data_IF_693780099700
#
_entry.id   IF_693780099700
#
_cell.length_a   1.000
_cell.length_b   1.000
_cell.length_c   1.000
_cell.angle_alpha   90.00
_cell.angle_beta   90.00
_cell.angle_gamma   90.00
#
_symmetry.space_group_name_H-M   'P 1'
#
loop_
_entity.id
_entity.type
_entity.pdbx_description
1 polymer ?
#
# COMPACT_ATOMS: atom_id res chain seq x y z
N UNK A 1 -7.81 -18.92 2.30
CA UNK A 1 -6.29 -17.97 1.85
C UNK A 1 -6.06 -18.14 0.65
N UNK A 2 -6.78 -19.02 -0.01
CA UNK A 2 -6.38 -18.74 -1.79
C UNK A 2 -7.47 -17.98 -2.53
N UNK A 3 -8.73 -18.17 -1.65
CA UNK A 3 -9.29 -17.08 -2.82
C UNK A 3 -8.95 -15.88 -2.20
N UNK A 4 -8.68 -15.30 -1.03
CA UNK A 4 -8.35 -14.04 -0.66
C UNK A 4 -7.07 -13.88 -2.40
N UNK A 5 -6.52 -14.67 -2.30
CA UNK A 5 -5.15 -14.52 -3.27
C UNK A 5 -5.84 -14.15 -4.65
N UNK A 6 -6.88 -15.06 -4.64
CA UNK A 6 -7.06 -14.82 -6.50
C UNK A 6 -7.72 -13.43 -6.46
N UNK A 7 -8.79 -13.39 -5.34
CA UNK A 7 -9.62 -12.20 -5.45
C UNK A 7 -8.31 -10.57 -5.48
N UNK A 8 -7.29 -10.96 -4.66
CA UNK A 8 -6.44 -9.76 -5.09
C UNK A 8 -5.26 -9.92 -6.06
N UNK A 9 -5.37 -10.82 -6.80
CA UNK A 9 -4.64 -10.97 -8.25
C UNK A 9 -5.74 -10.22 -8.86
N UNK A 10 -6.96 -10.63 -8.80
CA UNK A 10 -7.74 -10.18 -10.06
C UNK A 10 -8.46 -8.70 -9.74
N UNK A 11 -8.00 -8.30 -8.74
CA UNK A 11 -8.40 -6.93 -8.46
C UNK A 11 -7.27 -5.92 -8.68
N UNK A 12 -6.16 -5.91 -8.49
CA UNK A 12 -4.84 -5.10 -8.91
C UNK A 12 -4.76 -5.05 -10.51
N UNK A 13 -5.41 -5.45 -11.41
CA UNK A 13 -5.37 -5.59 -13.08
C UNK A 13 -6.48 -4.36 -13.73
N UNK A 14 -7.72 -4.26 -12.74
CA UNK A 14 -8.60 -3.92 -13.26
C UNK A 14 -8.80 -2.00 -12.82
N UNK A 15 -8.49 -1.49 -13.83
CA UNK A 15 -8.38 -0.04 -14.10
C UNK A 15 -9.92 0.38 -13.86
N UNK A 16 -10.07 1.33 -12.54
CA UNK A 16 -11.45 1.69 -11.88
C UNK A 16 -12.54 2.27 -13.10
N UNK A 17 -11.82 3.41 -14.40
CA UNK A 17 -12.43 3.97 -15.48
C UNK A 17 -13.08 3.35 -16.72
N UNK A 18 -12.15 1.86 -16.34
CA UNK A 18 -12.74 0.50 -17.23
C UNK A 18 -14.10 0.08 -16.83
N UNK A 19 -14.20 -0.13 -15.25
CA UNK A 19 -15.35 -0.26 -14.74
C UNK A 19 -16.48 0.81 -14.98
N UNK A 20 -16.43 2.02 -14.70
CA UNK A 20 -17.49 3.13 -14.83
C UNK A 20 -18.09 2.94 -16.08
N UNK A 21 -17.17 2.94 -16.72
CA UNK A 21 -17.46 2.50 -18.52
C UNK A 21 -18.46 1.75 -18.77
N UNK A 22 -17.77 0.10 -18.38
CA UNK A 22 -18.62 -0.97 -18.82
C UNK A 22 -20.14 -0.67 -18.02
N UNK A 23 -20.66 -0.39 -16.78
CA UNK A 23 -21.13 -0.13 -15.99
C UNK A 23 -22.01 0.86 -16.75
N UNK A 24 -21.96 2.07 -16.84
CA UNK A 24 -22.43 3.39 -17.84
C UNK A 24 -23.22 2.70 -19.06
N UNK A 25 -22.16 1.93 -19.67
CA UNK A 25 -23.24 1.22 -20.92
C UNK A 25 -24.08 0.07 -20.71
N UNK A 26 -24.02 -0.27 -19.91
CA UNK A 26 -25.02 -1.29 -19.24
C UNK A 26 -26.24 -0.95 -19.22
N UNK A 27 -25.95 0.86 -18.33
CA UNK A 27 -27.42 1.33 -17.70
C UNK A 27 -27.43 2.17 -19.27
N UNK A 28 -26.79 2.13 -20.37
CA UNK A 28 -27.58 2.35 -21.46
C UNK A 28 -27.10 4.46 -21.11
N UNK A 29 -26.66 5.04 -20.49
CA UNK A 29 -25.92 5.81 -20.57
C UNK A 29 -25.16 6.75 -21.54
N UNK A 30 -24.62 7.44 -21.95
CA UNK A 30 -24.02 8.10 -22.80
C UNK A 30 -22.96 8.88 -21.40
N UNK A 31 -21.66 9.35 -22.26
CA UNK A 31 -21.07 10.10 -21.22
C UNK A 31 -21.11 11.53 -20.63
N UNK A 32 -21.93 12.51 -21.51
CA UNK A 32 -22.95 13.24 -21.33
C UNK A 32 -23.98 13.45 -20.16
N UNK A 33 -24.72 12.33 -20.35
CA UNK A 33 -25.77 11.67 -19.65
C UNK A 33 -24.88 12.01 -18.36
N UNK A 34 -23.78 10.24 -18.30
CA UNK A 34 -23.42 10.44 -16.78
C UNK A 34 -23.21 11.76 -16.21
N UNK A 35 -21.99 12.57 -16.84
CA UNK A 35 -21.39 13.71 -16.74
C UNK A 35 -22.33 14.49 -15.87
N UNK A 36 -23.47 14.78 -16.80
CA UNK A 36 -25.30 15.53 -15.81
C UNK A 36 -25.23 14.98 -14.46
N UNK A 37 -25.68 14.11 -14.69
CA UNK A 37 -26.24 13.32 -13.42
C UNK A 37 -25.23 13.35 -12.22
N UNK A 38 -23.94 13.10 -12.67
CA UNK A 38 -22.70 13.42 -11.68
C UNK A 38 -22.17 14.75 -11.05
N UNK A 39 -22.59 15.55 -12.05
CA UNK A 39 -22.51 17.27 -11.49
C UNK A 39 -21.18 17.14 -11.98
N UNK A 40 -20.43 16.63 -12.91
CA UNK A 40 -19.33 16.87 -13.19
C UNK A 40 -19.35 17.30 -15.08
N UNK A 41 -18.19 17.66 -15.45
CA UNK A 41 -17.51 18.24 -16.86
C UNK A 41 -17.68 16.58 -17.07
N UNK A 42 -18.70 16.58 -18.99
CA UNK A 42 -18.24 15.43 -19.63
C UNK A 42 -16.68 15.04 -19.96
N UNK A 43 -15.69 16.18 -20.12
CA UNK A 43 -14.26 15.75 -20.28
C UNK A 43 -13.76 15.15 -18.91
N UNK A 44 -14.56 15.21 -17.56
CA UNK A 44 -14.07 14.66 -17.00
C UNK A 44 -14.41 13.18 -17.02
N UNK A 45 -15.43 12.76 -17.14
CA UNK A 45 -15.70 11.12 -17.17
C UNK A 45 -14.99 10.36 -18.45
N UNK A 46 -14.84 11.50 -19.29
CA UNK A 46 -14.09 10.86 -20.96
C UNK A 46 -12.60 10.52 -20.34
N UNK A 47 -12.10 11.30 -19.96
CA UNK A 47 -10.81 11.41 -19.37
C UNK A 47 -10.53 10.23 -17.93
N UNK A 48 -11.09 9.74 -17.18
CA UNK A 48 -11.14 8.69 -16.33
C UNK A 48 -11.42 7.40 -17.21
N UNK A 49 -12.80 7.23 -17.79
CA UNK A 49 -12.70 6.49 -19.31
C UNK A 49 -11.87 5.80 -19.57
N UNK A 50 -10.74 6.78 -20.30
CA UNK A 50 -9.81 6.51 -20.88
C UNK A 50 -8.54 5.84 -20.38
N UNK A 51 -8.69 6.95 -18.82
CA UNK A 51 -7.45 6.68 -18.04
C UNK A 51 -6.46 7.13 -18.11
N UNK A 52 -6.88 8.61 -18.30
CA UNK A 52 -6.14 9.87 -18.69
C UNK A 52 -5.99 10.59 -17.20
N UNK A 53 -7.42 10.26 -16.17
CA UNK A 53 -7.32 11.45 -15.35
C UNK A 53 -7.59 9.96 -14.21
N UNK A 54 -6.74 10.14 -13.03
CA UNK A 54 -7.69 9.30 -11.65
C UNK A 54 -8.30 10.51 -11.29
N UNK A 55 -9.33 10.02 -10.98
CA UNK A 55 -10.44 10.98 -10.35
C UNK A 55 -9.86 10.88 -8.38
N UNK A 56 -10.17 12.33 -7.28
CA UNK A 56 -10.27 12.56 -6.18
C UNK A 56 -11.61 11.42 -5.40
N UNK A 57 -11.64 10.97 -4.26
CA UNK A 57 -12.77 10.14 -3.56
C UNK A 57 -14.08 11.24 -4.32
N UNK A 58 -13.83 12.24 -3.71
CA UNK A 58 -15.05 12.82 -3.67
C UNK A 58 -15.91 12.97 -5.14
N UNK A 59 -14.68 13.06 -6.58
CA UNK A 59 -15.48 13.19 -7.84
C UNK A 59 -15.98 11.78 -7.71
N UNK A 60 -15.33 10.69 -7.44
CA UNK A 60 -15.32 8.60 -7.76
C UNK A 60 -16.58 8.90 -7.04
N UNK A 61 -17.12 9.25 -5.65
CA UNK A 61 -18.07 8.95 -4.94
C UNK A 61 -19.49 9.91 -5.94
N UNK A 62 -19.65 10.67 -6.46
CA UNK A 62 -20.17 11.47 -7.04
C UNK A 62 -20.55 10.59 -8.65
N UNK A 63 -19.46 10.30 -9.39
CA UNK A 63 -19.75 9.66 -10.51
C UNK A 63 -20.10 7.98 -9.90
N UNK A 64 -20.40 7.15 -9.04
CA UNK A 64 -20.49 6.06 -8.53
C UNK A 64 -22.05 5.78 -7.87
N UNK A 65 -22.21 7.04 -7.15
CA UNK A 65 -23.44 7.31 -7.13
C UNK A 65 -24.82 7.90 -8.24
N UNK A 66 -24.19 8.35 -9.13
CA UNK A 66 -24.92 8.38 -10.41
C UNK A 66 -25.01 7.37 -11.30
N UNK A 67 -24.28 5.77 -11.46
CA UNK A 67 -24.54 5.28 -11.74
C UNK A 67 -25.50 3.92 -10.96
N UNK A 68 -25.49 3.87 -9.70
CA UNK A 68 -26.17 3.40 -8.13
C UNK A 68 -24.84 2.19 -7.59
N UNK A 69 -23.63 2.56 -7.94
CA UNK A 69 -23.24 1.81 -7.05
C UNK A 69 -22.46 2.78 -5.62
N UNK A 70 -22.26 1.63 -4.58
CA UNK A 70 -21.67 2.59 -3.62
C UNK A 70 -19.84 2.50 -3.53
N UNK A 71 -19.18 2.86 -3.14
CA UNK A 71 -17.63 3.13 -2.84
C UNK A 71 -17.46 2.04 -1.75
N UNK A 72 -16.51 1.13 -1.70
CA UNK A 72 -16.07 0.29 0.00
C UNK A 72 -14.83 0.34 -0.68
N UNK A 73 -14.33 0.95 0.50
CA UNK A 73 -12.50 0.35 0.69
C UNK A 73 -12.19 -0.27 1.69
N UNK A 74 -11.41 -1.31 1.19
CA UNK A 74 -11.36 -2.12 2.45
C UNK A 74 -9.13 -2.35 2.60
N UNK A 75 -9.16 -1.71 4.03
CA UNK A 75 -7.53 -1.88 3.28
C UNK A 75 -6.70 -3.61 3.26
N UNK A 76 -6.63 -3.97 2.63
CA UNK A 76 -5.46 -5.86 2.38
C UNK A 76 -4.03 -5.39 2.73
N UNK A 77 -4.15 -6.00 4.07
CA UNK A 77 -2.49 -6.57 4.36
C UNK A 77 -1.93 -7.14 3.22
N UNK A 78 -0.77 -6.66 2.73
CA UNK A 78 0.35 -7.44 1.60
C UNK A 78 0.63 -8.56 2.28
N UNK A 79 1.04 -8.82 4.14
CA UNK A 79 1.58 -9.82 4.53
C UNK A 79 1.09 -9.89 6.28
N UNK A 80 1.48 -11.00 6.73
CA UNK A 80 0.29 -10.66 8.29
C UNK A 80 1.52 -9.73 8.66
N UNK A 81 0.53 -9.15 10.33
CA UNK A 81 1.21 -8.32 10.53
C UNK A 81 2.41 -8.68 11.59
N UNK A 82 2.64 -9.50 12.10
CA UNK A 82 3.75 -10.54 12.52
C UNK A 82 4.93 -10.86 11.55
N UNK A 83 4.74 -10.77 9.96
CA UNK A 83 5.65 -10.61 9.12
C UNK A 83 5.77 -9.57 8.99
N UNK A 84 4.77 -7.85 8.77
CA UNK A 84 5.55 -6.60 8.68
C UNK A 84 6.26 -6.41 10.08
N UNK A 85 5.69 -6.35 11.12
CA UNK A 85 6.97 -6.35 11.86
C UNK A 85 8.00 -6.66 12.02
N UNK A 86 8.50 -7.78 11.97
CA UNK A 86 9.48 -8.77 11.96
C UNK A 86 10.35 -8.25 10.81
N UNK A 87 10.40 -7.96 9.77
CA UNK A 87 10.75 -6.79 8.31
C UNK A 87 11.52 -5.76 8.92
N UNK A 88 10.20 -5.12 9.86
CA UNK A 88 10.96 -3.80 9.78
C UNK A 88 11.97 -4.20 11.56
N UNK A 89 11.81 -4.81 12.28
CA UNK A 89 12.86 -4.91 13.36
C UNK A 89 13.99 -5.54 12.56
N UNK A 90 13.86 -6.38 11.64
CA UNK A 90 14.94 -6.81 10.55
C UNK A 90 15.67 -5.52 10.30
N UNK A 91 14.98 -4.49 9.55
CA UNK A 91 15.74 -3.01 9.14
C UNK A 91 16.28 -1.96 9.96
N UNK A 92 15.75 -2.36 11.26
CA UNK A 92 15.90 -1.60 12.58
C UNK A 92 17.47 -1.91 12.92
N UNK A 93 17.53 -3.27 12.88
CA UNK A 93 18.38 -4.01 13.77
C UNK A 93 19.95 -4.00 12.73
N UNK A 94 19.44 -4.20 11.47
CA UNK A 94 20.35 -3.54 10.25
C UNK A 94 21.27 -2.53 10.12
N UNK A 95 20.61 -1.48 10.44
CA UNK A 95 20.70 0.32 11.12
C UNK A 95 21.41 0.27 11.99
N UNK A 96 20.67 -0.10 13.38
CA UNK A 96 22.03 0.00 14.62
C UNK A 96 23.17 -0.74 14.38
N UNK A 97 22.92 -1.95 14.02
CA UNK A 97 24.15 -2.55 13.40
C UNK A 97 25.22 -1.73 12.76
N UNK A 98 24.90 -1.70 11.73
CA UNK A 98 25.74 -0.41 10.96
C UNK A 98 26.61 1.13 11.54
N UNK A 99 25.51 1.30 12.37
CA UNK A 99 26.18 2.37 13.03
C UNK A 99 27.02 1.97 14.42
N UNK A 100 27.06 0.95 15.14
CA UNK A 100 27.90 0.43 15.86
C UNK A 100 28.86 0.19 14.98
N UNK A 101 28.91 -0.63 13.82
CA UNK A 101 29.55 -0.86 12.89
C UNK A 101 31.13 0.60 12.57
N UNK A 102 30.01 1.88 12.36
CA UNK A 102 30.97 2.74 12.10
C UNK A 102 31.67 3.36 12.99
N UNK A 103 31.50 2.77 14.31
CA UNK A 103 32.40 3.72 15.33
C UNK A 103 33.39 2.78 15.58
N UNK A 104 33.35 1.09 15.61
CA UNK A 104 33.83 0.09 16.02
C UNK A 104 35.06 -0.07 15.08
N UNK A 105 35.10 0.74 13.76
CA UNK A 105 36.50 0.12 13.23
C UNK A 105 37.37 1.57 13.22
N UNK A 106 36.83 2.38 13.84
CA UNK A 106 38.10 3.30 14.67
C UNK A 106 38.90 2.68 15.94
N UNK A 107 38.53 1.51 15.99
CA UNK A 107 39.04 0.37 16.83
C UNK A 107 40.05 -0.69 15.80
N UNK A 108 40.29 -0.39 14.81
CA UNK A 108 40.76 -2.04 14.19
C UNK A 108 40.33 -3.68 14.39
N UNK A 109 38.92 -3.50 15.02
CA UNK A 109 38.73 -4.41 14.68
C UNK A 109 37.33 -4.98 14.25
N UNK A 110 37.87 -5.59 12.73
CA UNK A 110 36.21 -5.90 12.03
C UNK A 110 35.83 -7.01 12.17
N UNK A 111 34.67 -7.16 12.70
CA UNK A 111 34.10 -8.36 13.29
C UNK A 111 34.07 -9.49 12.11
N UNK A 112 33.32 -10.70 12.11
CA UNK A 112 33.68 -11.75 10.91
C UNK A 112 32.14 -11.53 10.80
N UNK A 113 31.66 -11.82 9.14
CA UNK A 113 30.47 -11.96 8.47
C UNK A 113 29.12 -12.68 9.36
N UNK A 114 29.69 -13.53 9.87
CA UNK A 114 29.08 -14.70 10.77
C UNK A 114 28.45 -13.71 12.05
N UNK A 115 29.06 -13.26 12.82
CA UNK A 115 28.58 -12.49 14.09
C UNK A 115 28.01 -11.43 13.93
N UNK A 116 27.97 -10.16 12.74
CA UNK A 116 27.66 -9.37 12.29
C UNK A 116 26.04 -10.18 12.05
N UNK A 117 25.38 -10.96 11.39
CA UNK A 117 24.33 -11.71 11.09
C UNK A 117 23.89 -11.90 12.73
N UNK A 118 24.41 -12.66 13.21
CA UNK A 118 23.78 -13.21 14.91
C UNK A 118 23.46 -11.68 15.50
N UNK A 119 24.35 -11.00 15.72
CA UNK A 119 24.05 -9.93 16.60
C UNK A 119 22.49 -9.22 15.83
N UNK A 120 22.81 -9.25 14.20
CA UNK A 120 21.25 -8.71 13.83
C UNK A 120 19.84 -9.69 14.04
N UNK A 121 20.11 -10.37 14.69
CA UNK A 121 19.50 -11.50 14.72
C UNK A 121 18.68 -11.50 16.37
N UNK A 122 19.65 -11.30 17.41
CA UNK A 122 19.59 -10.64 18.38
C UNK A 122 18.90 -9.64 18.52
N UNK A 123 19.24 -8.33 18.23
CA UNK A 123 18.88 -7.03 18.24
C UNK A 123 17.46 -7.44 17.31
N UNK A 124 16.76 -8.49 16.45
CA UNK A 124 15.58 -8.08 15.99
C UNK A 124 14.44 -8.73 16.84
N UNK A 125 15.00 -9.67 17.55
CA UNK A 125 14.22 -10.56 18.51
C UNK A 125 13.82 -9.64 19.80
N UNK A 126 15.01 -9.17 19.95
CA UNK A 126 14.88 -7.58 21.11
C UNK A 126 13.85 -6.92 20.99
N UNK A 127 14.00 -6.34 19.76
CA UNK A 127 13.07 -4.75 19.16
C UNK A 127 11.62 -5.99 19.30
N UNK A 128 11.50 -7.14 18.80
CA UNK A 128 10.11 -7.73 19.06
C UNK A 128 9.13 -7.73 20.19
N UNK A 129 10.20 -8.03 21.21
CA UNK A 129 9.69 -8.30 23.28
C UNK A 129 9.40 -7.06 23.42
N UNK A 130 9.88 -5.96 22.81
CA UNK A 130 9.40 -4.69 23.91
C UNK A 130 7.76 -4.63 23.58
N UNK A 131 7.39 -4.11 24.58
CA UNK A 131 5.94 -3.54 24.49
C UNK A 131 5.31 -2.46 24.04
N UNK A 132 6.37 -1.62 23.95
CA UNK A 132 6.09 -0.27 23.03
C UNK A 132 7.32 -0.20 22.40
N UNK A 133 7.39 -1.16 21.25
CA UNK A 133 8.90 -1.17 20.98
C UNK A 133 8.40 -0.13 19.76
N UNK A 134 9.08 0.87 19.60
CA UNK A 134 9.11 2.25 18.82
C UNK A 134 9.54 1.68 17.41
N UNK A 135 9.42 0.27 16.73
CA UNK A 135 9.93 0.21 15.39
C UNK A 135 9.58 0.89 14.37
N UNK A 136 9.07 2.04 14.52
CA UNK A 136 8.74 2.88 13.32
C UNK A 136 9.66 4.12 13.91
N UNK A 137 9.94 4.70 15.20
CA UNK A 137 10.74 5.72 15.30
C UNK A 137 12.10 5.72 14.98
N UNK A 138 12.20 6.38 13.77
CA UNK A 138 13.91 6.54 13.52
C UNK A 138 15.05 6.74 14.40
N UNK A 139 14.10 8.07 15.34
CA UNK A 139 15.51 8.55 15.86
C UNK A 139 14.89 8.36 17.74
N UNK A 140 14.77 7.29 18.03
CA UNK A 140 14.14 6.90 19.45
C UNK A 140 15.47 6.50 20.19
#
# INVERSE_FOLDING_TARGET
MEAAHKARIAVRGLAIGVLIKSIRLQLGMSQKALAKRAGVPQSTISRIEQGQRDPNLSTLNKILGAISCDLVIVPLLQDSINAIRRKQARKMAEKQVRYLKGTMNLEDQQPDSRFIAELIKQEEDSLLQRPNSKLWDENA
#
